data_IF_683466252154
#
_entry.id   IF_683466252154
#
_cell.length_a   1.000
_cell.length_b   1.000
_cell.length_c   1.000
_cell.angle_alpha   90.00
_cell.angle_beta   90.00
_cell.angle_gamma   90.00
#
_symmetry.space_group_name_H-M   'P 1'
#
loop_
_entity.id
_entity.type
_entity.pdbx_description
1 polymer ?
#
# COMPACT_ATOMS: atom_id res chain seq x y z
N UNK A 1 -64.09 -16.63 -22.62
CA UNK A 1 -62.41 -17.14 -21.96
C UNK A 1 -61.60 -17.25 -22.61
N UNK A 2 -61.02 -17.02 -23.44
CA UNK A 2 -59.54 -17.26 -24.64
C UNK A 2 -59.33 -15.49 -24.55
N UNK A 3 -60.44 -14.66 -24.54
CA UNK A 3 -59.70 -12.88 -24.38
C UNK A 3 -59.52 -13.07 -22.71
N UNK A 4 -59.79 -13.49 -21.66
CA UNK A 4 -59.20 -13.29 -20.82
C UNK A 4 -58.12 -13.95 -20.16
N UNK A 5 -57.88 -15.18 -20.66
CA UNK A 5 -56.26 -15.58 -20.76
C UNK A 5 -55.06 -15.01 -21.36
N UNK A 6 -55.29 -14.25 -22.65
CA UNK A 6 -54.43 -13.46 -23.26
C UNK A 6 -54.10 -12.26 -22.79
N UNK A 7 -54.81 -11.73 -22.03
CA UNK A 7 -54.54 -10.42 -21.19
C UNK A 7 -53.76 -10.64 -19.83
N UNK A 8 -53.78 -11.40 -19.00
CA UNK A 8 -53.30 -12.43 -18.10
C UNK A 8 -52.15 -12.84 -18.64
N UNK A 9 -51.29 -13.41 -19.95
CA UNK A 9 -50.05 -13.63 -20.05
C UNK A 9 -49.78 -12.10 -20.50
N UNK A 10 -50.21 -11.59 -21.22
CA UNK A 10 -49.52 -9.84 -21.70
C UNK A 10 -49.24 -9.08 -20.00
N UNK A 11 -49.73 -9.39 -19.12
CA UNK A 11 -49.71 -8.97 -17.83
C UNK A 11 -48.41 -9.15 -16.71
N UNK A 12 -48.37 -10.75 -17.25
CA UNK A 12 -47.30 -11.37 -16.51
C UNK A 12 -45.76 -11.10 -17.13
N UNK A 13 -45.89 -10.83 -18.23
CA UNK A 13 -44.75 -10.76 -19.58
C UNK A 13 -44.04 -9.25 -19.16
N UNK A 14 -45.65 -8.60 -18.86
CA UNK A 14 -44.84 -6.74 -18.64
C UNK A 14 -44.15 -7.33 -17.31
N UNK A 15 -44.60 -7.53 -16.37
CA UNK A 15 -44.10 -7.51 -14.71
C UNK A 15 -42.79 -8.56 -14.95
N UNK A 16 -42.76 -9.31 -15.68
CA UNK A 16 -41.27 -10.58 -15.72
C UNK A 16 -40.48 -9.58 -16.29
N UNK A 17 -40.71 -8.50 -17.61
CA UNK A 17 -39.70 -7.37 -18.12
C UNK A 17 -38.98 -6.00 -16.72
N UNK A 18 -40.32 -6.27 -16.42
CA UNK A 18 -40.11 -4.66 -14.96
C UNK A 18 -39.03 -5.45 -13.97
N UNK A 19 -39.05 -6.50 -13.69
CA UNK A 19 -38.04 -7.22 -12.95
C UNK A 19 -36.95 -7.49 -13.51
N UNK A 20 -36.97 -7.76 -14.49
CA UNK A 20 -35.56 -8.16 -15.07
C UNK A 20 -34.56 -6.72 -15.58
N UNK A 21 -35.44 -5.48 -15.48
CA UNK A 21 -34.67 -4.30 -15.21
C UNK A 21 -34.31 -3.60 -14.16
N UNK A 22 -34.42 -4.13 -13.02
CA UNK A 22 -34.01 -3.79 -11.63
C UNK A 22 -32.57 -4.20 -11.44
N UNK A 23 -32.33 -5.08 -12.04
CA UNK A 23 -30.39 -5.67 -12.76
C UNK A 23 -29.61 -4.56 -13.14
N UNK A 24 -30.25 -3.11 -12.79
CA UNK A 24 -29.09 -2.22 -13.34
C UNK A 24 -27.58 -2.46 -12.70
N UNK A 25 -26.82 -2.94 -13.92
CA UNK A 25 -25.30 -3.13 -12.66
C UNK A 25 -25.13 -1.61 -12.35
N UNK A 26 -24.65 -1.39 -10.91
CA UNK A 26 -24.36 -0.16 -11.22
C UNK A 26 -23.29 0.12 -11.52
N UNK A 27 -22.27 1.01 -11.92
CA UNK A 27 -21.29 1.65 -12.62
C UNK A 27 -20.36 1.32 -11.10
N UNK A 28 -19.61 0.35 -11.43
CA UNK A 28 -18.06 0.08 -11.24
C UNK A 28 -17.36 0.73 -10.50
N UNK A 29 -17.47 1.10 -9.00
CA UNK A 29 -15.96 1.83 -8.54
C UNK A 29 -14.48 1.36 -9.08
N UNK A 30 -13.59 2.39 -9.44
CA UNK A 30 -12.18 2.19 -9.63
C UNK A 30 -11.25 2.59 -8.76
N UNK A 31 -10.85 1.35 -8.19
CA UNK A 31 -8.97 1.94 -7.35
C UNK A 31 -8.60 2.09 -8.19
N UNK A 32 -7.56 3.18 -8.51
CA UNK A 32 -5.70 3.46 -9.30
C UNK A 32 -5.11 3.21 -8.35
N UNK A 33 -4.34 2.03 -8.25
CA UNK A 33 -3.59 1.77 -7.14
C UNK A 33 -1.77 1.90 -8.14
N UNK A 34 -1.14 2.92 -6.78
CA UNK A 34 0.18 3.10 -7.85
C UNK A 34 1.69 1.72 -7.78
N UNK A 35 1.20 0.49 -7.52
CA UNK A 35 2.25 -0.31 -7.69
C UNK A 35 1.37 -1.66 -8.34
N UNK A 36 2.58 -2.48 -9.09
CA UNK A 36 2.43 -3.85 -9.58
C UNK A 36 1.36 -4.57 -8.78
N UNK A 37 1.03 -5.16 -8.94
CA UNK A 37 -0.52 -6.62 -8.60
C UNK A 37 0.93 -7.37 -7.91
N UNK A 38 0.82 -8.05 -6.99
CA UNK A 38 0.92 -9.00 -5.83
C UNK A 38 1.72 -8.33 -4.80
N UNK A 39 2.64 -6.61 -4.65
CA UNK A 39 3.12 -5.88 -3.82
C UNK A 39 1.71 -5.77 -2.68
N UNK A 40 2.74 -4.95 -1.52
CA UNK A 40 1.95 -5.04 -0.53
C UNK A 40 0.28 -3.89 -0.95
N UNK A 41 0.48 -2.69 -1.28
CA UNK A 41 -1.14 -1.89 -1.54
C UNK A 41 -1.72 -2.78 -2.08
N UNK A 42 -1.13 -3.79 -3.32
CA UNK A 42 -2.75 -4.34 -3.97
C UNK A 42 -2.88 -5.52 -3.16
N UNK A 43 -2.20 -6.39 -2.21
CA UNK A 43 -2.57 -7.46 -1.61
C UNK A 43 -3.83 -6.59 -0.54
N UNK A 44 -3.45 -5.63 0.18
CA UNK A 44 -4.32 -4.71 1.21
C UNK A 44 -5.28 -4.48 0.70
N UNK A 45 -5.27 -3.24 -0.43
CA UNK A 45 -6.56 -2.91 -1.37
C UNK A 45 -7.66 -4.35 -1.44
N UNK A 46 -6.60 -4.79 -2.36
CA UNK A 46 -7.96 -6.16 -2.79
C UNK A 46 -8.61 -6.81 -1.68
N UNK A 47 -8.10 -7.10 -0.48
CA UNK A 47 -8.79 -7.68 1.12
C UNK A 47 -9.85 -6.53 1.38
N UNK A 48 -9.64 -5.35 1.27
CA UNK A 48 -10.64 -4.15 2.08
C UNK A 48 -11.59 -3.99 0.53
N UNK A 49 -11.20 -3.67 -0.58
CA UNK A 49 -12.36 -3.39 -1.86
C UNK A 49 -13.21 -4.69 -1.66
N UNK A 50 -12.56 -5.54 -1.98
CA UNK A 50 -13.89 -6.99 -1.84
C UNK A 50 -14.76 -7.16 -0.63
N UNK A 51 -14.43 -6.47 0.69
CA UNK A 51 -15.68 -6.33 1.49
C UNK A 51 -16.54 -5.16 1.59
N UNK A 52 -15.72 -4.06 1.44
CA UNK A 52 -16.41 -2.98 0.71
C UNK A 52 -17.24 -2.85 -0.41
N UNK A 53 -16.86 -3.48 -0.99
CA UNK A 53 -18.00 -3.49 -2.69
C UNK A 53 -19.09 -4.75 -2.19
N UNK A 54 -18.91 -5.87 -1.30
CA UNK A 54 -20.14 -6.26 -0.52
C UNK A 54 -20.92 -5.62 -0.14
N UNK A 55 -20.73 -4.28 0.88
CA UNK A 55 -21.58 -3.38 1.65
C UNK A 55 -22.21 -2.73 0.57
N UNK A 56 -21.25 -2.35 -0.43
CA UNK A 56 -22.18 -0.93 -0.70
C UNK A 56 -22.72 -1.44 -2.00
N UNK A 57 -23.10 -3.05 -2.38
CA UNK A 57 -23.59 -3.52 -3.70
C UNK A 57 -23.36 -3.38 -5.16
N UNK A 58 -22.09 -2.48 -4.95
CA UNK A 58 -21.02 -1.76 -6.37
C UNK A 58 -19.79 -2.48 -5.90
N UNK A 59 -19.59 -3.08 -7.26
CA UNK A 59 -18.23 -3.63 -7.40
C UNK A 59 -17.02 -2.37 -7.55
N UNK A 60 -15.65 -3.26 -6.76
CA UNK A 60 -14.74 -2.15 -7.19
C UNK A 60 -13.80 -2.55 -7.97
N UNK A 61 -13.03 -2.27 -8.69
CA UNK A 61 -12.26 -2.91 -9.92
C UNK A 61 -11.02 -2.18 -8.96
N UNK A 62 -9.98 -2.58 -9.15
CA UNK A 62 -8.63 -2.46 -9.02
C UNK A 62 -7.72 -2.23 -10.48
N UNK A 63 -7.46 -1.37 -10.56
CA UNK A 63 -6.59 -0.65 -11.43
C UNK A 63 -4.81 -0.63 -11.06
N UNK A 64 -3.94 -1.03 -11.61
CA UNK A 64 -2.54 -1.03 -10.84
C UNK A 64 -2.28 -0.33 -12.47
N UNK A 65 -1.52 1.06 -11.76
CA UNK A 65 -1.03 1.79 -12.79
C UNK A 65 0.48 2.14 -11.95
N UNK A 66 1.46 1.08 -12.03
CA UNK A 66 2.74 1.36 -11.82
C UNK A 66 3.76 2.55 -12.57
N UNK A 67 4.59 3.17 -11.59
CA UNK A 67 5.50 3.65 -12.32
C UNK A 67 5.91 5.61 -11.89
N UNK A 68 6.56 5.78 -12.12
CA UNK A 68 6.90 7.00 -11.52
C UNK A 68 6.78 7.67 -10.11
N UNK A 69 7.05 6.34 -8.62
CA UNK A 69 6.92 6.33 -7.47
C UNK A 69 4.80 7.22 -7.20
N UNK A 70 4.60 6.03 -8.39
CA UNK A 70 2.89 6.50 -7.98
C UNK A 70 2.24 7.94 -8.46
N UNK A 71 3.30 8.63 -9.54
CA UNK A 71 2.70 9.57 -10.03
C UNK A 71 1.68 9.17 -11.10
N UNK A 72 2.02 8.42 -11.61
CA UNK A 72 1.35 7.80 -12.65
C UNK A 72 -0.04 7.29 -12.39
N UNK A 73 -0.45 6.70 -11.50
CA UNK A 73 -1.31 6.22 -11.13
C UNK A 73 -2.21 7.52 -10.08
N UNK A 74 -1.41 8.31 -9.39
CA UNK A 74 -1.90 9.83 -9.14
C UNK A 74 -2.88 10.68 -10.53
N UNK A 75 -2.21 10.94 -11.53
CA UNK A 75 -2.73 11.31 -12.96
C UNK A 75 -3.81 10.76 -13.35
N UNK A 76 -3.63 9.28 -13.60
CA UNK A 76 -4.78 8.49 -13.77
C UNK A 76 -5.78 9.14 -13.44
N UNK A 77 -5.75 9.20 -11.84
CA UNK A 77 -6.91 9.44 -10.91
C UNK A 77 -7.68 10.82 -11.23
N UNK A 78 -6.44 11.76 -11.20
CA UNK A 78 -6.84 12.96 -11.49
C UNK A 78 -7.65 13.32 -12.66
N UNK A 79 -7.68 12.71 -14.11
CA UNK A 79 -8.04 12.39 -15.11
C UNK A 79 -9.48 12.42 -15.16
N UNK A 80 -9.77 11.31 -14.21
CA UNK A 80 -11.30 11.37 -14.50
C UNK A 80 -12.16 12.08 -13.73
N UNK A 81 -12.94 11.84 -13.78
CA UNK A 81 -14.62 12.65 -13.57
C UNK A 81 -14.47 12.46 -12.64
N UNK A 82 -15.09 13.48 -11.52
CA UNK A 82 -14.96 13.64 -10.09
C UNK A 82 -16.59 13.35 -9.51
N UNK A 83 -16.72 12.03 -10.18
CA UNK A 83 -17.91 11.74 -9.70
C UNK A 83 -18.75 10.84 -8.87
N UNK A 84 -17.51 10.54 -8.12
CA UNK A 84 -17.45 9.48 -7.49
C UNK A 84 -17.26 7.89 -7.67
N UNK A 85 -16.88 7.67 -9.13
CA UNK A 85 -16.56 6.21 -9.34
C UNK A 85 -15.12 5.69 -9.76
N UNK A 86 -13.98 7.12 -9.57
CA UNK A 86 -12.55 6.68 -9.47
C UNK A 86 -11.71 7.44 -8.05
N UNK A 87 -11.34 6.21 -7.48
CA UNK A 87 -10.71 6.45 -6.40
C UNK A 87 -9.15 6.41 -6.76
N UNK A 88 -8.56 7.26 -5.98
CA UNK A 88 -6.89 7.00 -5.53
C UNK A 88 -6.56 6.02 -4.71
N UNK A 89 -5.13 5.35 -4.97
CA UNK A 89 -4.70 4.48 -3.53
C UNK A 89 -3.87 4.87 -3.15
N UNK A 90 -3.80 6.28 -2.46
CA UNK A 90 -2.64 7.17 -1.53
C UNK A 90 -1.84 5.94 -1.04
N UNK A 91 -0.29 6.42 -0.83
CA UNK A 91 0.81 5.89 -0.20
C UNK A 91 1.65 6.82 0.62
N UNK A 92 2.63 6.19 1.03
CA UNK A 92 3.43 7.83 1.83
C UNK A 92 4.35 7.98 0.44
N UNK A 93 5.16 7.49 -0.82
CA UNK A 93 5.70 8.21 -1.90
C UNK A 93 4.77 9.36 -2.72
N UNK A 94 3.18 9.01 -3.15
CA UNK A 94 2.53 9.82 -3.74
C UNK A 94 2.07 10.87 -3.54
N UNK A 95 1.91 10.76 -1.90
CA UNK A 95 0.90 11.32 -1.15
C UNK A 95 2.29 12.32 0.12
N UNK A 96 3.18 12.05 0.33
CA UNK A 96 4.04 12.99 1.67
C UNK A 96 5.38 12.74 0.76
N UNK A 97 6.08 11.86 0.49
CA UNK A 97 7.56 12.12 0.21
C UNK A 97 8.26 12.09 -1.64
N UNK A 98 7.42 12.19 -2.38
CA UNK A 98 7.46 13.10 -3.79
C UNK A 98 7.48 14.17 -3.73
N UNK A 99 6.95 15.02 -2.97
CA UNK A 99 6.91 16.43 -3.15
C UNK A 99 8.23 16.77 -2.49
N UNK A 100 9.15 16.30 -1.57
CA UNK A 100 10.76 16.63 -1.44
C UNK A 100 11.91 16.20 -2.14
N UNK A 101 11.40 15.15 -2.63
CA UNK A 101 12.47 14.40 -3.70
C UNK A 101 12.32 14.88 -5.28
N UNK A 102 11.01 15.06 -5.74
CA UNK A 102 11.02 15.45 -7.29
C UNK A 102 11.41 17.46 -7.48
N UNK A 103 12.02 17.66 -8.54
CA UNK A 103 11.58 18.97 -8.73
C UNK A 103 10.29 19.93 -9.41
N UNK A 104 9.70 18.84 -10.06
CA UNK A 104 8.44 19.07 -10.68
C UNK A 104 7.19 17.98 -10.26
N UNK A 105 6.45 17.86 -10.07
CA UNK A 105 5.16 17.52 -9.99
C UNK A 105 3.73 17.76 -10.24
N UNK A 106 3.47 17.01 -11.58
CA UNK A 106 1.95 17.29 -11.91
C UNK A 106 0.64 17.29 -11.41
N UNK A 107 0.97 17.56 -10.05
CA UNK A 107 -0.20 16.84 -9.03
C UNK A 107 0.50 17.60 -7.49
N UNK A 108 -0.45 18.32 -7.33
CA UNK A 108 -0.25 18.90 -5.59
C UNK A 108 -1.43 18.14 -4.49
N UNK A 109 -0.47 16.79 -3.86
CA UNK A 109 -1.37 16.02 -3.27
C UNK A 109 -2.20 16.70 -1.65
N UNK A 110 -1.90 17.66 -1.50
CA UNK A 110 -2.82 18.44 -0.65
C UNK A 110 -4.14 19.07 -1.35
N UNK A 111 -3.93 19.82 -2.47
CA UNK A 111 -4.81 20.49 -3.01
C UNK A 111 -5.58 19.56 -4.10
N UNK A 112 -5.27 18.55 -5.05
CA UNK A 112 -5.82 17.64 -5.66
C UNK A 112 -6.49 16.21 -5.58
N UNK A 113 -6.71 15.72 -4.06
CA UNK A 113 -6.92 14.63 -3.20
C UNK A 113 -6.98 15.29 -2.11
N UNK A 114 -8.27 14.63 -1.56
CA UNK A 114 -8.98 15.07 -0.32
C UNK A 114 -9.02 13.35 0.63
N UNK A 115 -8.61 13.31 1.69
CA UNK A 115 -8.57 11.99 2.28
C UNK A 115 -10.46 11.27 2.26
N UNK A 116 -10.32 9.95 2.39
CA UNK A 116 -11.46 8.98 2.14
C UNK A 116 -11.57 8.56 3.40
N UNK A 117 -10.57 7.41 3.21
CA UNK A 117 -10.15 6.52 4.50
C UNK A 117 -8.81 6.00 4.44
N UNK A 118 -8.61 5.51 6.01
CA UNK A 118 -7.13 4.67 5.81
C UNK A 118 -7.40 2.77 5.10
N UNK A 119 -7.19 2.54 4.22
CA UNK A 119 -7.20 0.73 4.27
C UNK A 119 -6.27 0.15 5.38
N UNK A 120 -4.92 0.26 5.35
CA UNK A 120 -4.20 -0.56 6.40
C UNK A 120 -2.77 0.12 6.25
N UNK A 121 -2.14 -0.69 7.19
CA UNK A 121 -0.24 -0.09 7.76
C UNK A 121 0.53 -1.57 7.99
N UNK A 122 1.24 -1.52 7.59
CA UNK A 122 2.50 -2.44 7.99
C UNK A 122 4.08 -2.24 8.26
N UNK A 123 4.52 -2.66 9.29
CA UNK A 123 6.41 -2.16 9.25
C UNK A 123 6.70 -2.18 8.31
N UNK A 124 7.94 -1.92 8.19
CA UNK A 124 8.87 -2.29 7.41
C UNK A 124 9.79 -3.94 8.09
N UNK A 125 10.06 -4.43 7.19
CA UNK A 125 11.10 -5.66 7.42
C UNK A 125 12.32 -5.67 6.73
N UNK A 126 13.52 -5.64 7.75
CA UNK A 126 14.72 -5.66 7.11
C UNK A 126 14.99 -7.22 6.42
N UNK A 127 15.44 -7.33 5.42
CA UNK A 127 15.34 -9.24 4.59
C UNK A 127 16.37 -8.73 3.84
N UNK A 128 17.01 -10.14 3.82
CA UNK A 128 18.25 -10.53 2.83
C UNK A 128 18.29 -11.45 1.99
N UNK A 129 19.21 -11.29 0.84
CA UNK A 129 18.48 -12.86 0.32
C UNK A 129 19.36 -14.24 1.09
N UNK A 130 18.76 -15.06 0.86
CA UNK A 130 18.76 -16.67 1.15
C UNK A 130 19.89 -17.08 1.74
N UNK A 131 21.12 -16.26 0.44
CA UNK A 131 22.56 -17.06 0.67
C UNK A 131 23.62 -15.77 1.21
N UNK A 132 22.86 -14.59 1.43
CA UNK A 132 24.28 -13.94 1.98
C UNK A 132 25.11 -14.27 3.24
N UNK A 133 24.64 -15.36 3.87
CA UNK A 133 25.20 -15.86 4.90
C UNK A 133 24.93 -15.30 6.43
N UNK A 134 24.09 -14.07 6.57
CA UNK A 134 23.73 -13.57 7.69
C UNK A 134 22.03 -13.91 8.49
N UNK A 135 21.63 -14.16 9.95
CA UNK A 135 21.04 -14.70 9.81
C UNK A 135 19.87 -13.94 11.15
N UNK A 136 20.77 -12.96 11.68
CA UNK A 136 20.77 -12.27 12.62
C UNK A 136 21.31 -10.57 11.99
N UNK A 137 21.41 -9.67 12.71
CA UNK A 137 21.22 -8.10 12.41
C UNK A 137 22.89 -8.20 13.20
N UNK A 138 23.24 -8.97 14.33
CA UNK A 138 25.00 -8.93 14.52
C UNK A 138 25.46 -9.23 13.48
N UNK A 139 25.37 -10.58 12.97
CA UNK A 139 25.82 -11.59 11.64
C UNK A 139 25.40 -10.27 10.42
N UNK A 140 24.89 -9.70 10.07
CA UNK A 140 24.52 -9.11 8.86
C UNK A 140 25.79 -7.63 9.43
N UNK A 141 25.85 -7.48 10.15
CA UNK A 141 26.63 -6.17 10.72
C UNK A 141 27.92 -6.77 10.42
N UNK A 142 28.55 -7.41 10.90
CA UNK A 142 29.55 -7.70 10.80
C UNK A 142 30.24 -8.47 9.18
N UNK A 143 29.39 -8.80 8.43
CA UNK A 143 29.45 -9.03 7.38
C UNK A 143 29.95 -7.57 6.51
N UNK A 144 28.52 -6.46 6.96
CA UNK A 144 28.89 -5.41 6.83
C UNK A 144 29.79 -4.58 6.72
N UNK A 145 30.61 -5.05 7.92
CA UNK A 145 31.47 -4.18 8.11
C UNK A 145 33.00 -5.23 7.36
N UNK A 146 32.69 -5.60 6.77
CA UNK A 146 34.06 -6.64 5.84
C UNK A 146 34.12 -6.41 4.56
N UNK A 147 32.99 -5.61 3.71
CA UNK A 147 32.19 -4.84 2.89
C UNK A 147 32.40 -3.55 2.31
N UNK A 148 33.73 -3.37 1.24
CA UNK A 148 34.47 -2.54 0.98
C UNK A 148 33.57 -1.72 0.40
N UNK A 149 32.47 -2.36 -0.89
CA UNK A 149 31.40 -1.88 -2.04
C UNK A 149 29.70 -2.22 -0.47
N UNK A 150 30.02 -2.38 0.29
CA UNK A 150 28.33 -2.49 0.92
C UNK A 150 27.34 -3.29 0.01
N UNK A 151 26.24 -3.33 0.31
CA UNK A 151 25.01 -3.79 -0.69
C UNK A 151 24.52 -3.28 -0.95
N UNK A 152 23.91 -3.84 -2.38
CA UNK A 152 22.76 -3.64 -3.19
C UNK A 152 21.33 -3.61 -2.45
N UNK A 153 20.62 -2.41 -2.31
CA UNK A 153 19.65 -2.45 -1.37
C UNK A 153 18.48 -2.06 -2.76
N UNK A 154 17.44 -3.19 -2.78
CA UNK A 154 16.18 -2.54 -3.13
C UNK A 154 15.10 -2.25 -2.79
N UNK A 155 14.40 -1.52 -3.39
CA UNK A 155 13.28 -1.01 -2.90
C UNK A 155 11.93 -0.64 -3.95
N UNK A 156 10.70 -0.35 -3.36
CA UNK A 156 9.97 -0.44 -4.62
C UNK A 156 9.80 0.37 -5.44
N UNK A 157 10.69 2.26 -5.34
CA UNK A 157 10.94 3.34 -5.99
C UNK A 157 11.76 3.93 -5.66
N UNK A 158 12.46 4.60 -6.15
CA UNK A 158 12.84 5.48 -5.85
C UNK A 158 12.20 7.02 -4.93
N UNK A 159 12.67 7.40 -3.70
CA UNK A 159 12.06 8.11 -2.79
C UNK A 159 10.70 7.15 -2.68
N UNK A 160 10.33 5.96 -2.32
CA UNK A 160 9.14 4.96 -1.83
C UNK A 160 9.87 4.88 -0.23
N UNK A 161 9.13 5.00 0.88
CA UNK A 161 9.25 4.57 2.20
C UNK A 161 10.25 3.62 2.27
N UNK A 162 10.11 3.04 1.57
CA UNK A 162 11.24 1.25 1.30
C UNK A 162 12.92 1.92 1.08
N UNK A 163 13.07 2.91 0.41
CA UNK A 163 13.84 3.35 0.03
C UNK A 163 14.44 4.28 1.47
N UNK A 164 12.81 5.51 1.85
CA UNK A 164 13.93 6.48 2.96
C UNK A 164 14.12 5.45 3.73
N UNK A 165 13.87 4.97 4.51
CA UNK A 165 13.98 4.71 5.56
C UNK A 165 14.65 3.33 5.47
N UNK A 166 15.11 2.35 4.34
CA UNK A 166 16.27 1.59 4.54
C UNK A 166 17.72 2.54 4.33
N UNK A 167 17.98 3.76 3.36
CA UNK A 167 18.73 4.98 3.27
C UNK A 167 19.25 4.94 5.14
N UNK A 168 17.67 5.36 5.95
CA UNK A 168 18.06 5.84 7.44
C UNK A 168 18.41 4.83 7.90
N UNK A 169 18.20 3.95 8.04
CA UNK A 169 18.70 2.91 8.87
C UNK A 169 19.39 1.79 8.68
N UNK A 170 19.87 2.03 7.31
CA UNK A 170 21.52 1.96 6.86
C UNK A 170 22.92 2.72 7.34
N UNK A 171 22.12 3.90 7.18
CA UNK A 171 23.31 5.24 8.24
C UNK A 171 23.42 4.83 9.91
N UNK A 172 22.34 4.88 10.28
CA UNK A 172 22.02 4.24 11.76
C UNK A 172 23.23 2.82 12.34
N UNK A 173 22.75 2.17 11.26
CA UNK A 173 23.81 0.45 11.62
C UNK A 173 25.08 0.86 11.07
N UNK A 174 25.51 1.71 10.34
CA UNK A 174 26.74 1.99 10.10
C UNK A 174 27.35 1.48 9.10
N UNK A 175 26.66 1.15 7.72
CA UNK A 175 26.94 0.26 6.85
C UNK A 175 26.58 0.89 5.58
N UNK A 176 26.94 1.07 4.45
CA UNK A 176 26.61 1.43 2.98
C UNK A 176 25.74 0.80 2.03
N UNK A 177 25.01 1.29 1.27
CA UNK A 177 24.27 0.76 0.48
C UNK A 177 24.29 1.27 -0.96
N UNK A 178 24.35 0.32 -1.80
CA UNK A 178 23.62 0.79 -3.08
C UNK A 178 22.75 0.43 -3.88
N UNK A 179 22.10 1.93 -3.74
CA UNK A 179 20.38 1.64 -4.32
C UNK A 179 20.04 1.22 -5.46
N UNK A 180 18.80 0.06 -5.59
CA UNK A 180 18.82 -0.43 -6.70
C UNK A 180 16.98 0.00 -6.73
N UNK A 181 16.15 1.06 -7.68
CA UNK A 181 15.04 1.18 -7.70
C UNK A 181 14.64 -0.04 -8.49
N UNK A 182 12.99 -0.29 -8.11
CA UNK A 182 11.86 -1.03 -8.66
C UNK A 182 10.64 -0.12 -9.10
N UNK A 183 10.09 -0.95 -9.91
CA UNK A 183 8.36 -0.39 -10.20
C UNK A 183 7.73 -0.68 -9.03
N UNK A 184 8.07 -1.77 -7.62
CA UNK A 184 7.15 -1.81 -6.80
C UNK A 184 8.09 -3.09 -5.84
N UNK A 185 7.46 -3.29 -5.05
CA UNK A 185 8.05 -4.77 -4.27
C UNK A 185 8.03 -6.09 -4.40
N UNK A 186 7.18 -6.34 -5.51
CA UNK A 186 6.87 -7.55 -6.33
C UNK A 186 8.09 -8.00 -7.08
N UNK A 187 8.28 -6.79 -7.85
CA UNK A 187 9.39 -7.08 -8.59
C UNK A 187 10.83 -7.12 -8.05
N UNK A 188 11.24 -6.26 -7.02
CA UNK A 188 11.87 -5.94 -6.35
C UNK A 188 12.55 -7.47 -5.42
N UNK A 189 11.26 -7.94 -5.22
CA UNK A 189 11.76 -9.20 -4.25
C UNK A 189 12.12 -10.33 -5.54
N UNK A 190 11.63 -10.54 -6.33
CA UNK A 190 11.95 -11.16 -7.64
C UNK A 190 13.21 -11.59 -7.99
N UNK A 191 13.59 -10.34 -7.79
CA UNK A 191 14.76 -9.67 -7.86
C UNK A 191 16.05 -10.19 -6.76
N UNK A 192 15.25 -10.04 -5.82
CA UNK A 192 16.42 -10.95 -4.61
C UNK A 192 16.40 -12.03 -4.40
N UNK A 193 15.74 -12.98 -5.13
CA UNK A 193 15.12 -14.42 -5.41
C UNK A 193 16.01 -14.86 -5.91
N UNK A 194 16.57 -13.91 -7.14
CA UNK A 194 17.10 -14.29 -8.17
C UNK A 194 18.76 -13.79 -7.76
N UNK A 195 19.18 -13.19 -6.35
CA UNK A 195 20.60 -12.98 -5.80
C UNK A 195 21.13 -12.32 -6.43
N UNK A 196 20.39 -10.77 -6.95
CA UNK A 196 20.54 -9.59 -7.96
C UNK A 196 20.66 -8.98 -7.07
N UNK A 197 20.10 -8.55 -5.89
CA UNK A 197 20.03 -7.71 -4.84
C UNK A 197 20.13 -8.69 -3.25
N UNK A 198 20.97 -7.44 -2.48
CA UNK A 198 21.43 -8.25 -1.72
C UNK A 198 20.54 -8.25 0.20
N UNK A 199 19.92 -6.85 -0.09
CA UNK A 199 19.00 -6.60 0.88
C UNK A 199 17.92 -5.63 0.84
N UNK A 200 16.93 -5.73 1.08
CA UNK A 200 15.39 -4.89 1.52
C UNK A 200 14.88 -4.68 2.58
N UNK A 201 14.34 -3.49 2.70
CA UNK A 201 13.89 -2.93 3.69
C UNK A 201 12.38 -2.66 2.96
N UNK A 202 11.38 -3.84 3.58
CA UNK A 202 9.86 -3.92 2.59
C UNK A 202 8.95 -4.50 3.48
N UNK A 203 7.76 -3.93 3.07
CA UNK A 203 6.40 -4.23 3.92
C UNK A 203 6.24 -5.75 3.89
N UNK A 204 5.59 -5.98 4.94
CA UNK A 204 5.29 -7.29 5.28
C UNK A 204 4.32 -8.28 4.49
N UNK A 205 3.78 -7.46 4.11
CA UNK A 205 2.62 -8.11 3.24
C UNK A 205 3.61 -8.89 1.55
N UNK A 206 4.21 -8.03 1.08
CA UNK A 206 5.33 -8.02 -0.17
C UNK A 206 6.01 -9.79 0.39
N UNK A 207 6.63 -9.71 1.26
CA UNK A 207 8.12 -10.86 1.60
C UNK A 207 8.09 -11.45 2.72
N UNK A 208 6.49 -11.31 3.95
CA UNK A 208 6.34 -11.99 4.86
C UNK A 208 6.22 -13.77 4.35
N UNK A 209 5.91 -14.30 3.63
CA UNK A 209 5.32 -15.84 2.71
C UNK A 209 6.82 -16.07 2.03
N UNK A 210 7.48 -15.07 1.36
CA UNK A 210 9.22 -15.75 1.33
C UNK A 210 9.91 -15.82 2.46
N UNK A 211 10.16 -14.61 3.76
CA UNK A 211 10.55 -15.51 4.97
C UNK A 211 10.19 -16.16 5.11
N UNK A 212 8.77 -16.70 5.72
CA UNK A 212 8.39 -17.57 6.06
C UNK A 212 8.76 -19.14 4.98
N UNK A 213 8.68 -18.81 3.89
CA UNK A 213 8.98 -19.91 3.23
C UNK A 213 10.79 -20.38 3.45
N UNK A 214 11.68 -19.65 4.10
CA UNK A 214 13.09 -19.48 4.30
C UNK A 214 13.77 -19.07 2.98
N UNK A 215 12.76 -18.44 2.09
CA UNK A 215 13.75 -18.27 0.22
C UNK A 215 14.74 -16.66 0.98
N UNK A 216 14.09 -15.67 2.02
CA UNK A 216 14.86 -14.52 2.01
C UNK A 216 14.66 -14.82 3.77
N UNK A 217 15.43 -13.87 3.96
CA UNK A 217 16.27 -14.07 5.45
C UNK A 217 15.65 -13.05 6.46
N UNK A 218 14.66 -12.91 7.14
CA UNK A 218 14.26 -11.71 7.82
C UNK A 218 15.22 -11.58 8.91
N UNK A 219 15.59 -10.32 9.10
CA UNK A 219 16.36 -9.45 10.10
C UNK A 219 15.91 -8.82 11.35
N UNK A 220 14.90 -8.07 11.47
CA UNK A 220 14.73 -7.09 12.09
C UNK A 220 13.27 -6.37 11.55
N UNK A 221 12.21 -5.75 12.16
CA UNK A 221 11.35 -5.43 12.46
C UNK A 221 11.57 -3.93 12.34
N UNK A 222 11.00 -3.03 11.50
CA UNK A 222 10.95 -1.59 11.49
C UNK A 222 9.58 -1.11 12.25
N UNK A 223 9.34 -1.44 13.44
CA UNK A 223 8.40 -1.23 14.55
C UNK A 223 8.68 -1.38 16.22
N UNK A 224 7.95 -0.78 16.50
CA UNK A 224 8.03 -0.65 18.52
C UNK A 224 7.84 -1.69 18.87
N UNK A 225 7.17 -3.03 17.96
CA UNK A 225 7.14 -4.52 18.58
C UNK A 225 7.49 -5.46 17.62
N UNK A 226 7.34 -6.39 18.46
CA UNK A 226 7.74 -7.75 16.85
C UNK A 226 6.32 -8.23 16.87
N UNK A 227 6.43 -8.39 15.68
CA UNK A 227 5.38 -8.78 14.44
C UNK A 227 4.83 -10.33 15.46
N UNK A 228 3.36 -10.69 15.49
CA UNK A 228 2.80 -12.01 15.73
C UNK A 228 3.10 -13.15 14.17
N UNK A 229 3.23 -13.05 13.58
CA UNK A 229 3.11 -14.28 12.54
C UNK A 229 4.54 -14.54 12.60
N UNK A 230 5.89 -13.50 13.33
CA UNK A 230 7.15 -14.05 13.08
C UNK A 230 7.59 -13.26 14.35
N UNK A 231 7.13 -13.87 15.69
CA UNK A 231 7.78 -13.45 16.64
C UNK A 231 8.79 -13.32 16.92
N UNK A 232 10.08 -14.76 16.14
CA UNK A 232 11.30 -14.49 16.56
C UNK A 232 12.53 -13.83 16.43
N UNK A 233 11.81 -12.89 15.30
CA UNK A 233 12.48 -11.52 14.48
C UNK A 233 12.19 -10.73 15.48
N UNK A 234 13.43 -10.06 16.08
CA UNK A 234 13.61 -8.85 16.57
C UNK A 234 13.18 -7.84 15.99
N UNK A 235 12.43 -6.71 16.77
CA UNK A 235 12.49 -5.11 16.69
C UNK A 235 14.08 -5.01 15.83
N UNK A 236 14.18 -3.48 15.24
CA UNK A 236 15.46 -2.72 14.77
C UNK A 236 15.99 -2.50 16.63
N UNK A 237 15.04 -1.92 17.03
CA UNK A 237 15.17 -0.88 18.57
C UNK A 237 16.06 -1.96 19.47
N UNK A 238 15.19 -3.27 19.30
CA UNK A 238 15.99 -4.55 20.07
C UNK A 238 17.16 -4.96 20.00
N UNK A 239 17.37 -4.91 18.18
CA UNK A 239 18.78 -4.57 17.93
C UNK A 239 20.23 -3.75 18.06
N UNK A 240 19.34 -2.89 18.98
CA UNK A 240 20.76 -1.31 19.33
C UNK A 240 20.22 -0.58 18.19
N UNK A 241 19.18 -0.28 17.47
CA UNK A 241 19.30 0.86 16.96
C UNK A 241 17.56 1.59 16.55
N UNK A 242 17.25 1.83 18.29
CA UNK A 242 16.57 2.87 17.95
C UNK A 242 15.72 4.22 17.32
N UNK A 243 14.64 4.69 17.04
CA UNK A 243 14.10 5.15 16.18
C UNK A 243 14.03 5.26 14.71
N UNK A 244 14.37 4.19 14.23
CA UNK A 244 14.22 3.26 12.88
C UNK A 244 12.99 2.97 12.61
N UNK A 245 12.02 3.45 13.48
CA UNK A 245 11.02 2.93 13.08
C UNK A 245 10.02 3.25 11.79
N UNK A 246 9.10 2.22 10.74
CA UNK A 246 8.97 2.56 9.65
C UNK A 246 7.75 1.95 9.15
N UNK A 247 6.77 2.66 8.62
CA UNK A 247 5.52 1.62 7.59
C UNK A 247 5.22 1.58 6.35
N UNK A 248 4.53 1.14 5.97
CA UNK A 248 3.86 1.73 4.36
C UNK A 248 2.66 1.69 4.92
N UNK A 249 1.70 2.66 4.35
CA UNK A 249 0.55 2.61 4.33
C UNK A 249 -0.07 3.11 3.18
N UNK A 250 -1.41 2.42 2.69
CA UNK A 250 -2.31 2.62 2.00
C UNK A 250 -3.90 3.11 2.47
N UNK A 251 -4.12 3.88 1.51
CA UNK A 251 -5.81 4.33 1.86
C UNK A 251 -6.22 5.02 1.01
N UNK A 252 -7.69 5.53 1.26
CA UNK A 252 -8.45 5.79 -0.48
C UNK A 252 -8.42 7.29 -0.38
N UNK A 253 -7.91 8.07 -1.50
CA UNK A 253 -8.10 9.35 -1.60
C UNK A 253 -9.12 9.84 -2.82
N UNK A 254 -9.92 10.56 -2.75
CA UNK A 254 -10.86 11.08 -3.68
C UNK A 254 -10.32 12.91 -4.50
N UNK A 255 -10.49 12.57 -5.63
CA UNK A 255 -9.63 13.96 -6.21
C UNK A 255 -10.72 14.90 -5.98
N UNK A 256 -10.18 16.33 -5.65
CA UNK A 256 -10.99 17.45 -5.17
C UNK A 256 -11.97 17.67 -6.24
N UNK A 257 -12.85 17.93 -5.14
CA UNK A 257 -14.34 18.14 -6.04
C UNK A 257 -15.52 16.92 -6.15
N UNK A 258 -15.15 15.57 -5.93
CA UNK A 258 -15.51 14.50 -5.95
C UNK A 258 -17.05 14.95 -4.67
N UNK A 259 -18.12 14.32 -4.75
CA UNK A 259 -19.30 14.55 -4.19
C UNK A 259 -19.12 13.94 -2.50
N UNK A 260 -19.60 15.03 -1.60
CA UNK A 260 -19.43 14.24 -0.20
C UNK A 260 -19.90 13.34 0.09
N UNK A 261 -21.32 13.12 -0.52
CA UNK A 261 -21.84 11.67 -0.63
C UNK A 261 -21.23 10.18 -0.54
N UNK A 262 -20.37 10.49 -2.14
CA UNK A 262 -19.86 8.87 -2.38
C UNK A 262 -18.58 8.99 -1.27
N UNK A 263 -17.70 9.97 -0.84
CA UNK A 263 -16.65 10.07 -0.08
C UNK A 263 -17.35 9.26 1.46
N UNK A 264 -18.15 9.85 2.04
CA UNK A 264 -19.04 9.34 3.08
C UNK A 264 -19.29 7.98 2.93
N UNK A 265 -19.90 7.51 1.52
CA UNK A 265 -20.51 6.08 1.44
C UNK A 265 -19.50 5.41 1.47
N UNK A 266 -18.17 5.43 0.83
CA UNK A 266 -17.09 4.98 0.96
C UNK A 266 -16.07 4.24 2.36
N UNK A 267 -16.04 5.79 2.71
CA UNK A 267 -15.69 5.92 4.16
C UNK A 267 -16.33 4.93 4.61
N UNK A 268 -17.77 5.08 5.21
CA UNK A 268 -18.61 4.27 5.79
C UNK A 268 -18.16 2.74 5.43
N UNK A 269 -18.52 2.18 4.24
CA UNK A 269 -18.66 1.29 3.73
C UNK A 269 -16.86 0.52 4.07
N UNK A 270 -15.79 0.53 3.91
CA UNK A 270 -14.78 0.52 4.97
C UNK A 270 -14.80 0.36 5.89
N UNK A 271 -14.80 1.42 6.97
CA UNK A 271 -15.27 1.35 7.76
C UNK A 271 -15.90 0.11 8.98
N UNK A 272 -17.02 -0.19 8.00
CA UNK A 272 -17.85 -1.65 8.56
C UNK A 272 -17.48 -2.67 8.19
N UNK A 273 -16.72 -2.37 6.91
CA UNK A 273 -15.63 -3.81 6.49
C UNK A 273 -14.65 -4.11 7.34
N UNK A 274 -13.93 -2.95 7.99
CA UNK A 274 -13.45 -3.09 9.35
C UNK A 274 -13.65 -4.09 10.42
N UNK A 275 -14.99 -4.12 10.95
CA UNK A 275 -16.11 -4.96 11.99
C UNK A 275 -16.02 -5.87 11.81
N UNK A 276 -15.66 -6.90 10.39
CA UNK A 276 -15.76 -8.04 10.35
C UNK A 276 -14.43 -8.52 10.65
N UNK A 277 -14.49 -9.84 11.86
CA UNK A 277 -13.33 -10.28 12.08
C UNK A 277 -12.65 -11.22 11.34
N UNK A 278 -12.82 -11.67 10.03
CA UNK A 278 -12.20 -12.31 9.42
C UNK A 278 -11.48 -11.68 8.11
N UNK A 279 -12.13 -10.31 8.08
CA UNK A 279 -11.24 -9.32 7.36
C UNK A 279 -10.01 -8.79 8.03
N UNK A 280 -10.22 -8.64 9.17
CA UNK A 280 -8.98 -8.10 10.15
C UNK A 280 -8.15 -9.67 10.35
N UNK A 281 -8.56 -10.52 10.23
CA UNK A 281 -7.59 -11.53 10.46
C UNK A 281 -6.87 -11.68 9.22
N UNK A 282 -7.86 -11.89 7.74
CA UNK A 282 -6.86 -11.91 7.31
C UNK A 282 -5.54 -10.63 6.95
N UNK A 283 -5.94 -9.39 6.84
CA UNK A 283 -5.16 -8.59 6.90
C UNK A 283 -4.16 -8.95 8.09
N UNK A 284 -3.95 -8.70 9.35
CA UNK A 284 -3.15 -9.33 10.22
C UNK A 284 -2.38 -10.49 9.93
N UNK A 285 -2.85 -11.66 9.16
CA UNK A 285 -1.86 -12.81 8.84
C UNK A 285 -1.26 -12.43 7.36
N UNK A 286 -1.24 -11.16 6.55
CA UNK A 286 -0.05 -10.65 5.63
C UNK A 286 0.59 -9.57 6.02
N UNK A 287 0.65 -9.23 7.70
CA UNK A 287 1.36 -8.29 7.86
C UNK A 287 0.54 -6.81 7.59
N UNK A 288 -0.34 -7.00 7.41
CA UNK A 288 -1.61 -5.99 7.85
C UNK A 288 -2.18 -5.17 9.09
N UNK A 289 -2.14 -4.02 10.05
CA UNK A 289 -2.96 -3.74 10.11
C UNK A 289 -4.09 -2.31 9.51
N UNK A 290 -5.55 -3.19 9.96
CA UNK A 290 -6.34 -1.72 9.60
C UNK A 290 -6.13 -0.50 9.73
N UNK A 291 -6.57 0.06 9.27
CA UNK A 291 -6.39 1.99 9.87
C UNK A 291 -7.67 2.39 9.40
N UNK A 292 -8.85 2.20 10.63
CA UNK A 292 -10.23 2.59 10.61
C UNK A 292 -10.68 4.16 11.07
N UNK A 293 -10.95 4.70 10.46
CA UNK A 293 -11.31 6.49 10.78
C UNK A 293 -11.92 6.96 9.82
N UNK A 294 -11.91 8.32 10.38
CA UNK A 294 -12.72 9.29 9.62
C UNK A 294 -11.96 9.88 8.32
N UNK A 295 -12.68 10.61 7.37
CA UNK A 295 -11.75 11.58 6.62
C UNK A 295 -10.81 12.27 7.02
N UNK A 296 -11.02 12.77 8.36
CA UNK A 296 -10.11 14.15 9.21
C UNK A 296 -9.45 13.01 9.65
N UNK A 297 -9.77 11.78 10.63
CA UNK A 297 -8.34 11.41 10.70
C UNK A 297 -7.58 10.87 10.13
N UNK A 298 -7.91 10.50 9.12
CA UNK A 298 -6.72 10.36 7.76
C UNK A 298 -6.10 11.60 7.59
N UNK A 299 -6.84 12.42 7.29
CA UNK A 299 -5.92 13.38 6.66
C UNK A 299 -4.61 14.29 7.47
N UNK A 300 -5.12 13.87 9.28
CA UNK A 300 -4.10 14.20 10.23
C UNK A 300 -2.86 13.52 9.92
N UNK A 301 -3.66 12.21 10.15
CA UNK A 301 -2.44 10.89 9.82
C UNK A 301 -1.29 10.96 8.25
N UNK A 302 -2.26 11.59 7.32
CA UNK A 302 -1.06 12.12 6.35
C UNK A 302 -0.06 13.38 6.81
N UNK A 303 -1.19 14.17 7.05
CA UNK A 303 0.07 15.71 7.80
C UNK A 303 0.95 15.49 8.82
N UNK A 304 0.97 14.30 9.89
CA UNK A 304 1.68 13.47 10.68
C UNK A 304 2.81 13.14 9.64
N UNK A 305 2.79 11.86 8.79
CA UNK A 305 3.65 11.90 8.05
C UNK A 305 4.14 12.79 7.36
N UNK A 306 3.77 14.14 6.59
CA UNK A 306 5.10 14.58 6.26
C UNK A 306 5.84 15.29 7.10
N UNK A 307 5.07 15.96 8.31
CA UNK A 307 6.17 16.39 9.40
C UNK A 307 7.09 16.03 9.26
N UNK A 308 7.21 14.20 9.59
CA UNK A 308 8.31 13.31 9.81
C UNK A 308 9.35 12.93 8.55
N UNK A 309 8.49 12.81 7.30
CA UNK A 309 9.18 11.90 5.86
C UNK A 309 9.91 12.82 5.08
N UNK A 310 9.22 14.51 5.10
CA UNK A 310 9.99 15.37 4.21
C UNK A 310 11.17 15.64 4.61
N UNK A 311 11.60 16.69 5.74
CA UNK A 311 12.79 16.98 6.63
C UNK A 311 14.03 15.62 6.75
N UNK A 312 13.34 14.31 6.82
CA UNK A 312 14.13 13.16 7.10
C UNK A 312 14.94 13.17 4.95
N UNK A 313 13.32 12.93 4.25
CA UNK A 313 14.04 13.24 3.05
C UNK A 313 15.02 13.92 2.56
N UNK A 314 15.38 15.55 2.49
CA UNK A 314 15.87 16.12 2.43
C UNK A 314 17.16 16.47 3.28
N UNK A 315 17.02 16.02 4.36
CA UNK A 315 18.79 15.88 4.91
C UNK A 315 19.50 14.30 4.60
N UNK A 316 18.59 13.81 4.13
CA UNK A 316 19.18 12.49 3.08
C UNK A 316 20.07 13.11 1.70
N UNK A 317 19.62 13.85 1.36
CA UNK A 317 20.06 14.09 -0.10
C UNK A 317 19.17 13.60 -0.91
N UNK A 318 18.21 12.89 -0.96
CA UNK A 318 18.11 11.69 -1.96
C UNK A 318 16.89 13.16 -3.33
N UNK A 319 17.36 12.79 -4.63
CA UNK A 319 16.61 13.05 -5.72
C UNK A 319 16.28 12.32 -6.52
N UNK A 320 14.85 12.41 -6.84
CA UNK A 320 14.58 11.19 -8.29
C UNK A 320 14.46 11.69 -9.39
N UNK A 321 14.87 13.10 -10.00
CA UNK A 321 14.53 13.51 -11.49
C UNK A 321 15.21 13.04 -12.66
#
# INVERSE_FOLDING_TARGET
MRRQFLHALAGAALLAVAASASAQSRTPIRFVVPYPAGGAADQITRLVANEAAQILGTPIVIDNKAGAAGMIAAETALRADADGHTFFVGSNAPMVINQAIYAKMAYNPEKDFVPVVGMGKSPLLLVTRGNLGARDVAQFIALAKKSDTGFTMGSASSGNITHLAGESASRAMGFRVTHVPFSGSAPAITSMLGNNIDIMFDALPSCLQQAKAGRIVPLAILDGKRFPQIPEVPTLAEAGFPGNEASAWFGVMARTGTPQAAIDSLNKAVNEAFKRPDLVTRLNNIGAQPMPGSPQAFGSFIAEERARWIPLAKSLGIKAD
#
